data_IF_310271388852
#
_entry.id   IF_310271388852
#
_cell.length_a   1.000
_cell.length_b   1.000
_cell.length_c   1.000
_cell.angle_alpha   90.00
_cell.angle_beta   90.00
_cell.angle_gamma   90.00
#
_symmetry.space_group_name_H-M   'P 1'
#
loop_
_entity.id
_entity.type
_entity.pdbx_description
1 polymer ?
#
# COMPACT_ATOMS: atom_id res chain seq x y z
N UNK A 1 -10.17 -22.89 11.48
CA UNK A 1 -9.12 -22.85 11.91
C UNK A 1 -8.75 -21.32 11.92
N UNK A 2 -8.62 -20.77 13.20
CA UNK A 2 -7.61 -19.40 12.93
C UNK A 2 -6.18 -19.18 13.29
N UNK A 3 -5.73 -19.58 11.82
CA UNK A 3 -4.36 -19.81 11.48
C UNK A 3 -3.69 -18.19 12.21
N UNK A 4 -2.71 -18.25 12.49
CA UNK A 4 -1.85 -17.34 12.83
C UNK A 4 -1.58 -16.27 11.67
N UNK A 5 -0.70 -15.21 11.29
CA UNK A 5 -0.18 -14.78 10.11
C UNK A 5 0.92 -15.12 9.78
N UNK A 6 1.76 -15.45 10.44
CA UNK A 6 3.11 -16.38 9.84
C UNK A 6 2.64 -17.93 8.90
N UNK A 7 1.63 -18.27 9.38
CA UNK A 7 0.98 -19.49 8.50
C UNK A 7 -0.03 -19.05 7.32
N UNK A 8 -0.55 -18.18 7.27
CA UNK A 8 -1.19 -17.75 6.69
C UNK A 8 -0.10 -17.18 5.12
N UNK A 9 0.81 -16.55 5.78
CA UNK A 9 1.52 -15.78 4.61
C UNK A 9 1.78 -17.26 3.65
N UNK A 10 2.32 -18.02 4.56
CA UNK A 10 3.19 -19.50 3.89
C UNK A 10 2.16 -20.29 3.40
N UNK A 11 1.20 -20.64 3.60
CA UNK A 11 0.25 -21.80 3.16
C UNK A 11 -0.85 -21.32 2.42
N UNK A 12 -1.33 -19.92 2.41
CA UNK A 12 -2.59 -19.77 1.35
C UNK A 12 -1.66 -19.65 0.20
N UNK A 13 -2.78 -20.13 -0.56
CA UNK A 13 -2.55 -20.39 -1.87
C UNK A 13 -1.85 -21.81 -2.34
N UNK A 14 -1.55 -22.61 -1.69
CA UNK A 14 -1.16 -23.91 -1.41
C UNK A 14 -2.74 -24.72 -2.12
N UNK A 15 -3.53 -25.07 -2.11
CA UNK A 15 -4.68 -25.02 -2.70
C UNK A 15 -5.36 -25.45 -4.20
N UNK A 16 -4.16 -24.83 -4.74
CA UNK A 16 -3.86 -24.29 -6.52
C UNK A 16 -3.39 -24.97 -7.34
N UNK A 17 -2.64 -26.06 -6.14
CA UNK A 17 -1.77 -27.01 -7.02
C UNK A 17 -2.89 -28.10 -8.26
N UNK A 18 -4.05 -27.94 -8.13
CA UNK A 18 -4.71 -28.78 -9.41
C UNK A 18 -4.27 -30.21 -9.10
N UNK A 19 -4.57 -30.87 -10.37
CA UNK A 19 -4.67 -32.29 -10.29
C UNK A 19 -3.26 -32.78 -10.26
N UNK A 20 -1.99 -31.79 -10.55
CA UNK A 20 -0.56 -32.34 -10.12
C UNK A 20 -0.11 -32.54 -9.15
N UNK A 21 -0.49 -32.22 -7.88
CA UNK A 21 -0.33 -31.99 -6.75
C UNK A 21 1.02 -31.37 -6.31
N UNK A 22 1.44 -30.33 -6.81
CA UNK A 22 2.34 -29.07 -6.73
C UNK A 22 2.46 -28.26 -5.36
N UNK A 23 3.14 -28.11 -4.91
CA UNK A 23 3.73 -27.38 -3.58
C UNK A 23 3.73 -26.12 -3.87
N UNK A 24 4.13 -25.41 -4.86
CA UNK A 24 4.06 -23.77 -5.43
C UNK A 24 3.18 -23.91 -6.77
N UNK A 25 2.03 -23.21 -6.56
CA UNK A 25 1.28 -22.96 -8.10
C UNK A 25 2.35 -22.92 -9.15
N UNK A 26 2.02 -23.14 -10.46
CA UNK A 26 2.45 -23.33 -11.66
C UNK A 26 2.30 -21.70 -11.99
N UNK A 27 3.30 -20.99 -12.92
CA UNK A 27 2.97 -20.49 -13.80
C UNK A 27 2.65 -20.52 -14.92
N UNK A 28 0.83 -19.41 -15.24
CA UNK A 28 0.23 -19.43 -16.09
C UNK A 28 0.47 -18.85 -17.14
N UNK A 29 1.45 -18.86 -18.14
CA UNK A 29 1.64 -17.85 -19.08
C UNK A 29 1.16 -17.83 -20.66
N UNK A 30 -0.04 -17.86 -20.36
CA UNK A 30 -0.96 -17.86 -21.57
C UNK A 30 -1.88 -16.77 -21.66
N UNK A 31 -1.79 -15.98 -23.30
CA UNK A 31 -3.06 -15.23 -23.44
C UNK A 31 -4.54 -15.39 -22.80
N UNK A 32 -4.93 -16.46 -23.93
CA UNK A 32 -6.39 -16.90 -24.08
C UNK A 32 -6.56 -18.75 -23.42
N UNK A 33 -7.73 -19.37 -22.64
CA UNK A 33 -8.06 -20.19 -21.90
C UNK A 33 -8.89 -20.54 -22.97
N UNK A 34 -8.83 -22.17 -22.80
CA UNK A 34 -10.20 -23.31 -23.67
C UNK A 34 -11.60 -22.66 -23.15
N UNK A 35 -12.46 -22.28 -24.03
CA UNK A 35 -13.98 -22.17 -23.61
C UNK A 35 -14.10 -23.74 -22.62
N UNK A 36 -15.00 -23.06 -21.40
CA UNK A 36 -15.68 -24.37 -20.54
C UNK A 36 -14.69 -24.90 -19.74
N UNK A 37 -13.30 -24.19 -19.78
CA UNK A 37 -12.40 -24.70 -18.84
C UNK A 37 -12.67 -24.76 -17.24
N UNK A 38 -12.61 -25.52 -16.59
CA UNK A 38 -12.72 -25.67 -14.71
C UNK A 38 -12.44 -24.44 -14.20
N UNK A 39 -11.47 -23.50 -14.51
CA UNK A 39 -11.41 -22.72 -13.85
C UNK A 39 -11.65 -21.28 -14.18
N UNK A 40 -12.76 -21.25 -14.97
CA UNK A 40 -14.06 -19.93 -15.49
C UNK A 40 -13.00 -19.33 -16.33
N UNK A 41 -11.66 -19.44 -16.39
CA UNK A 41 -11.24 -18.38 -17.45
C UNK A 41 -11.28 -18.41 -18.63
N UNK A 42 -11.14 -17.18 -19.48
CA UNK A 42 -11.30 -16.81 -20.78
C UNK A 42 -9.80 -16.83 -21.10
N UNK A 43 -9.51 -15.17 -20.70
CA UNK A 43 -8.32 -14.00 -21.37
C UNK A 43 -7.60 -13.63 -20.38
N UNK A 44 -6.41 -13.62 -20.45
CA UNK A 44 -5.28 -13.40 -19.15
C UNK A 44 -6.05 -11.72 -18.40
N UNK A 45 -5.80 -11.30 -19.24
CA UNK A 45 -6.60 -9.32 -18.97
C UNK A 45 -7.49 -9.18 -18.30
N UNK A 46 -8.75 -10.42 -18.58
CA UNK A 46 -9.50 -10.47 -17.79
C UNK A 46 -9.44 -11.93 -16.24
N UNK A 47 -8.88 -12.33 -16.61
CA UNK A 47 -8.66 -13.34 -15.34
C UNK A 47 -7.40 -14.32 -15.21
N UNK A 48 -6.41 -14.28 -14.44
CA UNK A 48 -5.38 -15.33 -14.57
C UNK A 48 -5.11 -16.17 -12.99
N UNK A 49 -4.85 -17.58 -12.93
CA UNK A 49 -4.85 -18.47 -11.91
C UNK A 49 -3.93 -17.85 -10.96
N UNK A 50 -2.85 -17.30 -11.46
CA UNK A 50 -1.36 -16.22 -10.35
C UNK A 50 -2.17 -15.06 -10.02
N UNK A 51 -3.19 -14.58 -10.65
CA UNK A 51 -3.87 -13.09 -10.04
C UNK A 51 -4.54 -13.82 -8.94
N UNK A 52 -5.48 -14.88 -9.17
CA UNK A 52 -6.55 -15.26 -7.84
C UNK A 52 -5.74 -15.62 -6.76
N UNK A 53 -4.49 -16.61 -7.29
CA UNK A 53 -4.02 -17.24 -6.13
C UNK A 53 -3.06 -15.64 -4.85
N UNK A 54 -2.64 -14.92 -6.11
CA UNK A 54 -2.01 -13.89 -5.05
C UNK A 54 -3.25 -12.99 -4.46
N UNK A 55 -4.09 -12.20 -5.21
CA UNK A 55 -5.26 -12.18 -4.50
C UNK A 55 -5.77 -12.51 -3.32
N UNK A 56 -5.93 -13.70 -3.01
CA UNK A 56 -6.57 -14.48 -2.31
C UNK A 56 -5.32 -14.54 -1.23
N UNK A 57 -4.41 -14.36 -1.22
CA UNK A 57 -2.64 -14.27 -0.15
C UNK A 57 -3.35 -13.22 0.50
N UNK A 58 -3.34 -11.87 -0.24
CA UNK A 58 -3.17 -10.16 0.02
C UNK A 58 -4.39 -10.33 1.11
N UNK A 59 -5.83 -10.94 0.10
CA UNK A 59 -6.97 -10.24 1.10
C UNK A 59 -6.40 -11.59 2.89
N UNK A 60 -6.06 -12.62 2.80
CA UNK A 60 -5.63 -13.36 3.83
C UNK A 60 -4.68 -12.47 5.00
N UNK A 61 -3.69 -11.80 4.22
CA UNK A 61 -2.34 -11.24 5.12
C UNK A 61 -3.46 -9.94 5.44
N UNK A 62 -4.15 -9.08 4.43
CA UNK A 62 -4.97 -8.17 4.97
C UNK A 62 -6.21 -7.87 5.88
N UNK A 63 -6.47 -9.40 6.28
CA UNK A 63 -7.64 -9.61 6.94
C UNK A 63 -9.19 -9.06 6.52
N UNK A 64 -9.47 -9.21 4.90
CA UNK A 64 -9.96 -8.51 4.12
C UNK A 64 -11.18 -9.51 3.59
N UNK A 65 -11.66 -9.14 2.97
CA UNK A 65 -13.09 -9.92 2.14
C UNK A 65 -12.43 -10.21 0.58
N UNK A 66 -11.84 -9.20 0.38
CA UNK A 66 -11.19 -8.98 -1.07
C UNK A 66 -10.28 -8.29 -1.12
N UNK A 67 -9.56 -9.08 -2.45
CA UNK A 67 -7.95 -7.96 -3.11
C UNK A 67 -8.07 -8.24 -4.36
N UNK A 68 -7.50 -6.86 -5.37
CA UNK A 68 -7.34 -7.18 -6.76
C UNK A 68 -6.03 -6.53 -6.83
N UNK A 69 -5.13 -7.38 -7.53
CA UNK A 69 -3.97 -7.62 -7.87
C UNK A 69 -4.15 -6.05 -9.22
N UNK A 70 -2.48 -5.44 -9.72
CA UNK A 70 -2.24 -4.76 -10.31
C UNK A 70 -1.29 -4.62 -10.71
N UNK A 71 -0.48 -3.90 -12.24
CA UNK A 71 0.67 -4.14 -12.71
C UNK A 71 1.88 -3.37 -11.78
N UNK A 72 1.40 -2.45 -11.03
CA UNK A 72 2.36 -1.91 -10.34
C UNK A 72 1.50 -0.88 -9.10
N UNK A 73 1.88 -0.66 -7.82
CA UNK A 73 1.32 0.55 -7.23
C UNK A 73 0.56 1.48 -7.84
N UNK A 74 1.10 2.11 -9.15
CA UNK A 74 0.65 3.38 -9.85
C UNK A 74 -0.36 2.22 -10.44
N UNK A 75 -0.77 1.51 -11.04
CA UNK A 75 -1.83 0.66 -11.96
C UNK A 75 -2.64 0.49 -10.97
N UNK A 76 -2.68 0.20 -9.32
CA UNK A 76 -3.63 0.38 -8.27
C UNK A 76 -4.33 1.76 -8.31
N UNK A 77 -3.43 2.56 -8.00
CA UNK A 77 -4.26 4.28 -8.03
C UNK A 77 -5.07 4.94 -8.62
N UNK A 78 -4.67 4.08 -10.15
CA UNK A 78 -4.98 4.76 -11.23
C UNK A 78 -6.42 3.85 -11.47
N UNK A 79 -6.33 2.52 -11.14
CA UNK A 79 -7.74 1.79 -10.90
C UNK A 79 -8.95 2.37 -9.75
N UNK A 80 -8.79 3.25 -8.67
CA UNK A 80 -9.24 3.43 -7.71
C UNK A 80 -9.50 4.90 -8.40
N UNK A 81 -8.73 5.61 -8.96
CA UNK A 81 -9.10 6.93 -9.08
C UNK A 81 -9.94 7.14 -11.09
N UNK A 82 -9.78 5.77 -11.56
CA UNK A 82 -11.12 5.57 -12.59
C UNK A 82 -12.58 5.82 -12.03
N UNK A 83 -12.75 5.34 -11.04
CA UNK A 83 -14.40 5.53 -10.44
C UNK A 83 -14.18 6.70 -10.03
N UNK A 84 -13.85 8.02 -10.35
CA UNK A 84 -14.82 9.32 -9.82
C UNK A 84 -14.97 10.01 -11.44
N UNK A 85 -15.49 11.39 -11.07
CA UNK A 85 -16.15 11.58 -12.24
C UNK A 85 -15.36 13.29 -12.26
N UNK A 86 -15.84 13.54 -13.59
CA UNK A 86 -15.50 15.25 -13.97
C UNK A 86 -16.20 15.85 -13.42
N UNK A 87 -15.24 17.11 -11.96
CA UNK A 87 -15.78 17.64 -11.38
C UNK A 87 -15.70 17.06 -9.72
N UNK A 88 -15.35 15.82 -9.35
CA UNK A 88 -14.70 15.69 -8.16
C UNK A 88 -14.11 15.64 -7.63
N UNK A 89 -14.03 16.19 -6.07
CA UNK A 89 -13.34 16.83 -5.50
C UNK A 89 -12.86 15.07 -4.77
N UNK A 90 -11.25 15.51 -4.71
CA UNK A 90 -10.16 14.48 -3.97
C UNK A 90 -9.47 15.11 -3.03
N UNK A 91 -9.71 15.03 -1.53
CA UNK A 91 -9.04 15.68 -0.35
C UNK A 91 -7.76 14.71 -0.13
N UNK A 92 -6.99 15.10 -0.21
CA UNK A 92 -5.49 14.62 0.25
C UNK A 92 -4.66 14.65 0.83
N UNK A 93 -3.66 13.89 1.61
CA UNK A 93 -3.23 14.35 2.66
C UNK A 93 -1.73 15.12 1.67
N UNK A 94 -1.22 15.99 2.04
CA UNK A 94 -0.22 16.95 1.38
C UNK A 94 1.12 16.22 1.40
N UNK A 95 1.48 15.03 1.65
CA UNK A 95 2.55 14.17 1.79
C UNK A 95 2.22 12.90 1.30
N UNK A 96 2.48 12.95 -0.03
CA UNK A 96 2.12 11.63 -0.64
C UNK A 96 3.35 11.55 -1.56
N UNK A 97 3.39 10.25 -1.91
CA UNK A 97 4.36 9.44 -3.27
C UNK A 97 4.31 10.37 -4.23
N UNK A 98 5.35 10.33 -4.57
CA UNK A 98 5.45 11.94 -5.68
C UNK A 98 4.69 11.23 -7.16
N UNK A 99 4.59 10.10 -7.54
CA UNK A 99 3.73 9.62 -8.51
C UNK A 99 2.25 9.88 -7.98
N UNK A 100 1.85 9.48 -7.09
CA UNK A 100 0.33 9.64 -6.35
C UNK A 100 0.08 11.29 -7.02
N UNK A 101 1.02 12.03 -6.35
CA UNK A 101 0.73 13.43 -6.80
C UNK A 101 0.72 13.85 -8.55
N UNK A 102 1.63 13.18 -9.14
CA UNK A 102 1.79 13.56 -10.76
C UNK A 102 0.23 13.15 -11.39
N UNK A 103 0.36 11.67 -11.25
CA UNK A 103 -1.11 11.09 -11.23
C UNK A 103 -2.28 12.07 -10.97
N UNK A 104 -2.26 12.71 -10.06
CA UNK A 104 -3.91 13.73 -9.89
C UNK A 104 -3.55 15.14 -10.46
N UNK A 105 -2.24 15.81 -10.63
CA UNK A 105 -2.18 16.88 -10.96
C UNK A 105 -2.01 16.95 -12.38
N UNK A 106 -1.31 15.60 -12.93
CA UNK A 106 -0.84 15.89 -14.92
C UNK A 106 -1.71 15.10 -15.19
N UNK A 107 -2.27 14.25 -14.77
CA UNK A 107 -3.28 13.40 -15.37
C UNK A 107 -4.96 13.76 -15.53
N UNK A 108 -5.30 13.25 -14.10
CA UNK A 108 -6.47 13.19 -13.89
C UNK A 108 -7.19 14.82 -14.06
N UNK A 109 -6.29 15.68 -13.42
CA UNK A 109 -6.59 16.94 -13.81
C UNK A 109 -7.25 17.16 -15.07
N UNK A 110 -6.15 16.59 -16.42
CA UNK A 110 -7.00 17.06 -17.36
C UNK A 110 -8.61 16.40 -17.83
N UNK A 111 -9.22 15.53 -16.84
CA UNK A 111 -10.39 14.79 -17.36
C UNK A 111 -11.35 15.51 -15.91
N UNK A 112 -10.30 16.24 -15.26
CA UNK A 112 -11.67 17.87 -14.54
C UNK A 112 -11.61 16.96 -13.36
N UNK A 113 -10.83 15.99 -12.43
CA UNK A 113 -11.11 15.88 -11.81
C UNK A 113 -10.11 17.27 -10.92
N UNK A 114 -10.80 17.24 -9.37
CA UNK A 114 -10.14 18.61 -8.31
C UNK A 114 -9.49 17.72 -7.29
N UNK A 115 -8.38 18.12 -6.80
CA UNK A 115 -7.77 17.95 -6.18
C UNK A 115 -7.77 19.06 -4.90
N UNK A 116 -7.74 19.07 -3.66
CA UNK A 116 -7.26 19.65 -2.68
C UNK A 116 -6.19 19.08 -1.37
N UNK A 117 -4.95 19.68 -1.29
CA UNK A 117 -3.79 19.19 -0.51
C UNK A 117 -4.25 19.74 1.09
N UNK A 118 -3.96 19.04 2.05
CA UNK A 118 -3.84 18.96 3.48
C UNK A 118 -3.24 18.09 4.24
N UNK A 119 -2.62 19.15 5.28
CA UNK A 119 -2.08 18.36 6.22
C UNK A 119 -3.25 17.66 7.57
N UNK A 120 -3.01 16.04 7.33
CA UNK A 120 -4.31 15.86 8.00
C UNK A 120 -3.77 15.12 9.48
N UNK A 121 -2.26 15.19 9.71
CA UNK A 121 -1.88 15.39 10.75
C UNK A 121 -2.92 17.08 11.95
N UNK A 122 -3.40 17.49 11.02
CA UNK A 122 -4.41 18.90 11.91
C UNK A 122 -5.53 18.55 12.23
N UNK A 123 -6.09 18.90 13.31
CA UNK A 123 -7.50 19.30 13.07
C UNK A 123 -8.57 19.51 12.09
N UNK A 124 -7.67 20.73 11.67
CA UNK A 124 -8.53 21.44 10.31
C UNK A 124 -9.25 20.98 9.52
N UNK A 125 -8.32 20.12 9.29
CA UNK A 125 -8.37 18.94 8.04
C UNK A 125 -9.39 17.96 8.03
N UNK A 126 -10.20 17.76 9.56
CA UNK A 126 -11.30 17.18 9.70
C UNK A 126 -12.56 18.07 9.49
N UNK A 127 -12.35 19.46 9.96
CA UNK A 127 -13.17 20.37 9.44
C UNK A 127 -13.35 20.12 7.86
N UNK A 128 -12.10 20.06 7.62
CA UNK A 128 -12.08 20.42 5.45
C UNK A 128 -13.48 19.02 4.97
N UNK A 129 -13.29 18.34 5.51
CA UNK A 129 -13.90 16.83 5.51
C UNK A 129 -15.57 17.16 5.22
N UNK A 130 -15.85 17.76 6.82
CA UNK A 130 -17.51 18.14 6.41
C UNK A 130 -17.88 19.23 5.71
N UNK A 131 -17.01 20.15 5.51
CA UNK A 131 -17.18 21.52 4.74
C UNK A 131 -16.98 21.20 2.93
N UNK A 132 -16.16 20.71 2.52
CA UNK A 132 -15.72 19.91 1.59
C UNK A 132 -16.76 19.33 0.81
N UNK A 133 -16.99 17.90 1.71
CA UNK A 133 -17.76 16.86 1.48
C UNK A 133 -17.23 16.01 0.00
N UNK A 134 -15.81 16.13 0.15
CA UNK A 134 -15.47 15.44 -1.35
C UNK A 134 -15.58 13.94 -1.51
N UNK A 135 -15.45 13.44 -2.93
CA UNK A 135 -15.91 11.98 -3.26
C UNK A 135 -15.18 11.01 -3.09
N UNK A 136 -13.82 11.77 -2.53
CA UNK A 136 -12.50 10.65 -1.89
C UNK A 136 -12.05 11.28 -0.86
N UNK A 137 -11.87 10.63 0.19
CA UNK A 137 -10.35 11.00 0.88
C UNK A 137 -9.08 10.32 1.07
N UNK A 138 -8.40 10.64 0.35
CA UNK A 138 -6.85 10.02 0.15
C UNK A 138 -5.77 10.36 1.13
N UNK A 139 -5.17 9.06 1.92
CA UNK A 139 -4.32 9.34 2.44
C UNK A 139 -3.10 8.47 2.51
N UNK A 140 -2.24 8.38 2.88
CA UNK A 140 -0.88 7.50 3.26
C UNK A 140 -0.37 7.69 4.28
N UNK A 141 -0.22 6.46 5.09
CA UNK A 141 0.19 6.30 6.72
C UNK A 141 0.81 5.33 7.07
N UNK A 142 2.40 5.39 7.29
CA UNK A 142 3.00 6.44 7.30
C UNK A 142 3.20 7.28 6.12
N UNK A 143 3.18 8.54 6.06
CA UNK A 143 3.64 9.33 4.81
C UNK A 143 5.25 9.39 3.88
N UNK A 144 5.14 9.25 2.84
CA UNK A 144 6.64 9.15 2.07
C UNK A 144 7.03 10.75 2.04
N UNK A 145 8.15 11.57 2.11
CA UNK A 145 9.05 10.94 3.12
C UNK A 145 8.86 10.77 4.23
N UNK A 146 8.13 11.67 5.34
CA UNK A 146 8.03 12.66 6.29
C UNK A 146 7.98 11.77 7.28
N UNK A 147 7.19 10.25 7.13
CA UNK A 147 6.47 9.51 7.72
C UNK A 147 5.89 9.91 9.37
N UNK A 148 4.56 11.21 8.46
CA UNK A 148 3.92 12.00 9.28
C UNK A 148 2.48 10.40 9.48
N UNK A 149 2.09 9.92 10.65
CA UNK A 149 1.34 9.60 11.21
C UNK A 149 -0.08 9.93 10.94
N UNK A 150 -1.00 9.38 10.06
CA UNK A 150 -2.57 9.78 10.23
C UNK A 150 -2.97 9.28 11.42
N UNK A 151 -4.19 9.96 11.97
CA UNK A 151 -5.17 9.39 12.64
C UNK A 151 -6.32 8.60 12.10
N UNK A 152 -6.50 7.50 11.30
CA UNK A 152 -7.28 6.97 10.20
C UNK A 152 -8.62 6.57 10.82
N UNK A 153 -8.63 6.20 12.68
CA UNK A 153 -10.14 6.10 13.22
C UNK A 153 -11.06 7.47 13.17
N UNK A 154 -9.90 8.99 13.44
CA UNK A 154 -10.60 10.27 13.57
C UNK A 154 -11.15 10.38 11.71
N UNK A 155 -10.04 10.30 11.36
CA UNK A 155 -10.77 10.85 9.62
C UNK A 155 -12.14 9.37 9.15
N UNK A 156 -11.60 8.48 9.44
CA UNK A 156 -12.97 7.66 9.17
C UNK A 156 -14.04 7.86 9.79
N UNK A 157 -14.15 8.11 10.63
CA UNK A 157 -15.55 8.32 11.82
C UNK A 157 -16.39 9.30 11.33
N UNK A 158 -15.66 10.44 10.77
CA UNK A 158 -15.63 11.41 10.33
C UNK A 158 -16.65 10.95 8.54
N UNK A 159 -15.82 10.46 7.97
CA UNK A 159 -16.33 10.22 6.50
C UNK A 159 -17.21 9.13 6.34
N UNK A 160 -17.35 8.10 7.40
CA UNK A 160 -18.59 6.81 7.38
C UNK A 160 -19.89 7.68 6.94
N UNK A 161 -20.21 8.50 8.23
CA UNK A 161 -22.08 8.81 8.61
C UNK A 161 -21.80 9.91 7.13
N UNK A 162 -21.01 10.29 6.56
CA UNK A 162 -21.12 11.31 4.95
C UNK A 162 -21.27 10.05 3.90
N UNK A 163 -20.45 8.69 4.04
CA UNK A 163 -20.78 7.89 2.48
C UNK A 163 -19.12 8.16 1.87
N UNK A 164 -18.48 9.23 2.44
CA UNK A 164 -17.05 9.18 1.47
C UNK A 164 -16.17 7.66 1.91
N UNK A 165 -15.51 7.77 0.63
CA UNK A 165 -14.33 6.65 0.86
C UNK A 165 -13.52 7.08 1.13
N UNK A 166 -12.64 6.71 2.36
CA UNK A 166 -11.47 6.39 2.38
C UNK A 166 -9.92 5.26 1.77
N UNK A 167 -9.32 5.93 1.15
CA UNK A 167 -8.61 5.28 0.40
C UNK A 167 -6.98 5.34 1.61
N UNK A 168 -6.45 4.52 1.59
CA UNK A 168 -5.22 4.82 2.38
C UNK A 168 -4.18 3.78 1.71
N UNK A 169 -3.17 4.17 1.38
CA UNK A 169 -1.48 3.65 1.00
C UNK A 169 -0.85 3.73 2.01
N UNK A 170 -0.98 1.75 2.33
CA UNK A 170 -0.25 1.57 3.20
C UNK A 170 1.06 0.38 3.11
N UNK A 171 1.65 1.11 2.07
CA UNK A 171 3.11 0.44 1.46
C UNK A 171 3.98 0.79 2.26
N UNK A 172 3.75 1.34 3.05
CA UNK A 172 5.29 1.63 4.40
C UNK A 172 5.30 0.59 5.34
N UNK A 173 3.85 0.65 5.85
CA UNK A 173 3.82 -0.43 6.72
C UNK A 173 2.98 -1.87 6.77
N UNK A 174 2.65 -2.11 5.61
CA UNK A 174 2.12 -3.02 5.36
C UNK A 174 1.32 -3.83 6.12
N UNK A 175 0.50 -4.69 6.10
CA UNK A 175 -0.92 -4.97 7.14
C UNK A 175 -0.25 -5.64 8.23
N UNK A 176 1.03 -6.13 8.05
CA UNK A 176 1.81 -6.59 9.35
C UNK A 176 1.68 -5.65 10.58
N UNK A 177 2.03 -4.19 10.23
CA UNK A 177 2.12 -3.01 10.82
C UNK A 177 1.00 -2.20 10.98
N UNK A 178 0.18 -2.17 10.00
CA UNK A 178 -0.80 -1.08 10.57
C UNK A 178 -1.78 -2.12 9.12
N UNK A 179 -3.36 -1.98 9.66
CA UNK A 179 -4.34 -2.39 8.62
C UNK A 179 -5.77 -1.32 8.91
N UNK A 180 -5.91 -0.45 7.86
CA UNK A 180 -6.49 0.61 7.32
C UNK A 180 -7.98 0.00 7.47
N UNK A 181 -8.05 -1.11 6.74
CA UNK A 181 -9.45 -1.39 7.16
C UNK A 181 -10.27 -2.08 8.52
N UNK A 182 -9.48 -2.10 9.23
CA UNK A 182 -9.67 -2.25 10.78
C UNK A 182 -9.99 -1.04 11.40
N UNK A 183 -9.42 -0.12 10.83
CA UNK A 183 -9.62 1.37 11.32
C UNK A 183 -10.87 1.88 10.79
N UNK A 184 -11.81 1.68 9.54
CA UNK A 184 -12.39 1.76 9.23
C UNK A 184 -12.42 2.34 7.72
N UNK A 185 -10.96 2.42 7.03
CA UNK A 185 -10.90 2.67 5.65
C UNK A 185 -11.83 1.97 4.66
N UNK A 186 -12.10 2.62 3.68
CA UNK A 186 -12.91 1.86 2.74
C UNK A 186 -11.99 0.86 1.71
N UNK A 187 -10.61 1.56 1.72
CA UNK A 187 -9.96 0.86 0.81
C UNK A 187 -8.39 1.21 1.40
N UNK A 188 -7.61 -0.57 1.15
CA UNK A 188 -6.26 -0.45 1.70
C UNK A 188 -5.11 -0.58 0.26
N UNK A 189 -4.99 0.09 0.14
CA UNK A 189 -3.65 0.20 -1.25
C UNK A 189 -2.47 -0.27 -0.98
N UNK A 190 -1.63 -1.27 -1.83
CA UNK A 190 -0.28 -1.54 -1.21
C UNK A 190 0.70 -1.48 -2.67
N UNK A 191 1.85 -0.89 -2.71
CA UNK A 191 2.60 -1.34 -3.59
C UNK A 191 3.62 -2.49 -3.39
N UNK A 192 3.18 -3.88 -4.13
CA UNK A 192 3.14 -4.99 -4.10
C UNK A 192 4.72 -5.13 -4.15
N UNK A 193 5.62 -4.29 -5.08
CA UNK A 193 6.46 -3.51 -5.39
C UNK A 193 7.85 -4.02 -4.22
N UNK A 194 7.07 -3.49 -3.20
CA UNK A 194 8.02 -3.34 -1.97
C UNK A 194 8.33 -3.64 -0.88
N UNK A 195 7.90 -3.78 0.43
CA UNK A 195 8.00 -5.12 1.43
C UNK A 195 7.35 -6.39 0.56
N UNK A 196 5.99 -6.21 0.24
CA UNK A 196 5.51 -7.32 -0.01
C UNK A 196 6.05 -8.39 -0.92
N UNK A 197 6.68 -8.14 -1.95
CA UNK A 197 7.56 -8.69 -2.77
C UNK A 197 9.18 -8.85 -2.23
N UNK A 198 10.12 -7.89 -1.60
CA UNK A 198 10.57 -7.64 -0.95
C UNK A 198 12.54 -8.11 -1.30
N UNK A 199 12.31 -8.47 -2.52
CA UNK A 199 13.26 -8.92 -3.32
C UNK A 199 14.06 -8.39 -4.80
N UNK A 200 13.33 -7.23 -5.15
CA UNK A 200 13.50 -5.86 -6.09
C UNK A 200 13.45 -6.80 -7.36
N UNK A 201 12.91 -7.62 -7.55
CA UNK A 201 12.94 -7.91 -8.89
C UNK A 201 11.05 -8.74 -9.24
N UNK A 202 10.49 -8.08 -9.27
CA UNK A 202 9.29 -7.84 -9.32
C UNK A 202 8.31 -6.35 -9.17
N UNK A 203 7.39 -6.17 -10.38
CA UNK A 203 6.46 -5.00 -9.91
C UNK A 203 5.02 -5.42 -10.19
N UNK A 204 4.45 -4.49 -8.96
CA UNK A 204 2.97 -4.74 -8.57
C UNK A 204 2.49 -3.91 -7.27
N UNK A 205 1.05 -3.54 -7.64
CA UNK A 205 0.18 -3.29 -6.84
C UNK A 205 -1.24 -3.85 -6.48
N UNK A 206 -1.62 -3.73 -5.55
CA UNK A 206 -3.03 -4.35 -4.89
C UNK A 206 -3.82 -3.33 -4.53
N UNK A 207 -5.17 -3.03 -4.80
CA UNK A 207 -6.15 -2.77 -3.58
C UNK A 207 -6.68 -3.62 -2.63
N UNK A 208 -6.93 -3.72 -1.79
CA UNK A 208 -7.74 -4.40 -0.35
C UNK A 208 -8.75 -3.72 0.19
N UNK A 209 -9.95 -4.65 0.07
CA UNK A 209 -11.39 -4.20 0.87
C UNK A 209 -12.48 -4.71 1.07
N UNK A 210 -13.34 -4.78 2.42
CA UNK A 210 -14.39 -5.28 2.56
C UNK A 210 -16.05 -5.01 2.04
N UNK A 211 -15.51 -3.92 0.88
CA UNK A 211 -16.94 -4.24 0.48
C UNK A 211 -17.47 -4.26 -1.33
N UNK A 212 -18.08 -5.79 -1.36
CA UNK A 212 -18.32 -5.63 -2.70
C UNK A 212 -18.27 -5.03 -3.73
N UNK A 213 -18.79 -3.91 -3.97
CA UNK A 213 -19.10 -3.03 -4.97
C UNK A 213 -18.19 -2.34 -5.02
N UNK A 214 -17.41 -2.19 -4.55
CA UNK A 214 -15.68 -1.54 -4.49
C UNK A 214 -15.15 -2.41 -5.35
N UNK A 215 -14.70 -3.96 -4.31
CA UNK A 215 -14.23 -4.80 -4.99
C UNK A 215 -14.39 -5.14 -6.58
N UNK A 216 -15.74 -5.32 -7.17
CA UNK A 216 -16.54 -4.95 -8.26
C UNK A 216 -15.84 -4.56 -9.32
N UNK A 217 -15.82 -2.47 -8.49
CA UNK A 217 -15.38 -1.95 -9.32
C UNK A 217 -13.83 -1.70 -9.97
N UNK A 218 -12.93 -2.44 -8.89
CA UNK A 218 -11.54 -2.78 -9.14
C UNK A 218 -11.34 -3.98 -10.41
N UNK A 219 -12.36 -5.10 -9.92
CA UNK A 219 -11.98 -5.74 -10.73
C UNK A 219 -12.45 -5.86 -12.24
N UNK A 220 -13.24 -4.62 -12.57
CA UNK A 220 -13.49 -4.22 -13.75
C UNK A 220 -12.66 -3.17 -14.41
N UNK A 221 -12.13 -2.35 -13.41
CA UNK A 221 -10.76 -1.19 -14.03
C UNK A 221 -9.46 -1.83 -14.34
N UNK A 222 -9.41 -2.83 -13.57
CA UNK A 222 -8.46 -4.06 -14.17
C UNK A 222 -8.55 -4.38 -15.33
N UNK A 223 -9.82 -5.14 -15.77
CA UNK A 223 -9.23 -5.84 -17.52
C UNK A 223 -9.82 -4.86 -18.14
N UNK A 224 -10.97 -3.49 -17.79
CA UNK A 224 -11.25 -2.73 -18.80
C UNK A 224 -9.85 -1.45 -19.31
N UNK A 225 -9.50 -1.05 -18.18
CA UNK A 225 -8.06 -0.40 -18.10
C UNK A 225 -6.62 -1.05 -18.85
N UNK A 226 -6.76 -1.83 -18.95
CA UNK A 226 -5.67 -3.09 -19.06
C UNK A 226 -4.40 -3.26 -17.95
N UNK A 227 -4.61 -2.64 -16.81
CA UNK A 227 -3.99 -2.40 -15.32
C UNK A 227 -3.74 -4.13 -14.93
N UNK A 228 -3.58 -4.90 -15.72
CA UNK A 228 -3.67 -6.48 -15.12
C UNK A 228 -2.13 -6.85 -14.50
N UNK A 229 -1.67 -7.31 -13.54
CA UNK A 229 -0.09 -7.43 -13.51
C UNK A 229 0.19 -9.04 -14.65
N UNK A 230 1.36 -9.21 -14.49
CA UNK A 230 1.94 -10.38 -15.62
C UNK A 230 2.08 -11.42 -14.61
N UNK A 231 1.39 -12.74 -14.77
CA UNK A 231 1.63 -13.63 -14.41
C UNK A 231 2.85 -14.27 -13.52
N UNK A 232 3.86 -14.04 -14.15
CA UNK A 232 4.97 -14.31 -13.91
C UNK A 232 5.57 -13.23 -12.89
N UNK A 233 4.91 -11.85 -12.44
CA UNK A 233 5.43 -11.05 -11.42
C UNK A 233 4.32 -11.46 -10.39
N UNK A 234 2.96 -12.33 -10.91
CA UNK A 234 2.56 -12.60 -9.54
C UNK A 234 2.71 -13.87 -8.68
N UNK A 235 3.70 -14.47 -9.55
CA UNK A 235 3.98 -15.83 -9.25
C UNK A 235 5.76 -15.56 -8.04
N UNK A 236 5.74 -14.53 -8.50
CA UNK A 236 7.23 -13.84 -7.87
C UNK A 236 6.71 -13.45 -6.44
N UNK A 237 5.65 -12.59 -6.11
CA UNK A 237 5.33 -11.94 -5.34
C UNK A 237 4.44 -12.92 -4.54
N UNK A 238 3.94 -13.53 -4.92
CA UNK A 238 3.47 -15.04 -3.87
C UNK A 238 4.44 -15.91 -3.35
N UNK A 239 5.88 -15.69 -3.80
CA UNK A 239 6.70 -16.48 -3.38
C UNK A 239 7.82 -15.29 -2.67
N UNK A 240 7.59 -14.16 -2.57
CA UNK A 240 8.07 -13.44 -1.81
C UNK A 240 7.63 -12.85 -0.57
N UNK A 241 6.43 -12.88 -0.82
CA UNK A 241 5.51 -12.84 0.56
C UNK A 241 5.45 -13.66 1.59
N UNK A 242 5.88 -14.93 1.52
CA UNK A 242 6.40 -16.09 2.26
C UNK A 242 7.32 -15.69 3.34
N UNK A 243 8.05 -14.92 2.84
CA UNK A 243 9.16 -14.43 3.78
C UNK A 243 8.77 -13.13 4.60
N UNK A 244 7.82 -12.96 4.55
CA UNK A 244 7.52 -11.03 4.35
C UNK A 244 7.15 -10.92 5.91
N UNK A 245 7.02 -11.82 7.38
CA UNK A 245 7.05 -11.72 8.34
C UNK A 245 8.26 -11.45 9.03
N UNK A 246 9.34 -12.71 8.44
CA UNK A 246 10.56 -12.37 9.09
C UNK A 246 11.67 -11.47 8.54
N UNK A 247 11.51 -11.21 7.01
CA UNK A 247 11.96 -9.86 6.68
C UNK A 247 11.95 -8.69 7.78
N UNK A 248 10.63 -8.59 7.67
CA UNK A 248 10.13 -7.51 8.40
C UNK A 248 10.41 -7.05 9.77
N UNK A 249 10.11 -7.93 10.38
CA UNK A 249 10.66 -8.16 11.79
C UNK A 249 12.46 -8.28 12.06
N UNK A 250 12.89 -7.96 11.21
CA UNK A 250 14.05 -7.64 11.21
C UNK A 250 14.63 -6.28 11.00
N UNK A 251 13.96 -6.21 9.55
CA UNK A 251 14.12 -4.66 9.23
C UNK A 251 13.59 -3.59 10.49
N UNK A 252 12.39 -3.35 11.00
CA UNK A 252 11.63 -2.96 11.81
C UNK A 252 13.18 -3.03 13.20
N UNK A 253 13.73 -4.21 13.70
CA UNK A 253 14.89 -3.86 14.77
C UNK A 253 15.59 -3.22 14.62
N UNK A 254 16.05 -2.97 12.87
CA UNK A 254 17.36 -2.49 12.48
C UNK A 254 17.30 -1.01 12.20
N UNK A 255 15.47 -0.97 11.91
CA UNK A 255 15.29 1.03 11.83
C UNK A 255 15.47 1.12 12.99
N UNK A 256 14.57 0.58 14.13
CA UNK A 256 14.89 0.86 15.20
C UNK A 256 16.42 1.55 16.16
N UNK A 257 17.00 0.61 15.63
CA UNK A 257 18.24 0.67 16.74
C UNK A 257 18.91 1.62 15.72
N UNK A 258 19.02 2.25 14.36
CA UNK A 258 19.65 3.09 13.89
C UNK A 258 18.94 4.29 13.99
N UNK A 259 17.05 4.58 14.49
CA UNK A 259 16.94 5.63 14.75
C UNK A 259 17.11 6.14 16.53
N UNK A 260 17.47 5.56 17.13
CA UNK A 260 17.65 5.78 18.21
C UNK A 260 19.26 6.05 18.22
N UNK A 261 20.23 5.52 17.29
CA UNK A 261 21.75 5.54 17.52
C UNK A 261 21.76 7.01 16.57
N UNK A 262 21.12 7.39 15.77
CA UNK A 262 21.33 8.85 14.86
C UNK A 262 20.34 10.11 15.60
N UNK A 263 19.48 9.68 16.46
CA UNK A 263 18.71 10.61 17.24
C UNK A 263 19.85 11.66 18.52
N UNK A 264 20.84 11.08 18.89
CA UNK A 264 21.74 11.07 20.14
C UNK A 264 23.44 12.10 18.79
N UNK A 265 23.10 11.79 17.36
CA UNK A 265 24.45 12.29 16.73
C UNK A 265 24.47 13.48 16.61
N UNK A 266 25.70 14.70 16.67
CA UNK A 266 25.80 15.89 16.86
C UNK A 266 25.27 16.66 15.27
N UNK A 267 25.27 16.08 14.50
CA UNK A 267 25.19 16.35 13.04
C UNK A 267 23.97 15.83 12.67
N UNK A 268 22.83 15.86 13.84
CA UNK A 268 21.59 15.09 13.38
C UNK A 268 20.55 16.21 13.67
N UNK A 269 19.48 17.02 13.05
CA UNK A 269 18.80 18.12 13.56
C UNK A 269 17.43 17.03 13.95
N UNK A 270 16.93 16.25 13.30
CA UNK A 270 15.96 15.43 13.46
C UNK A 270 15.44 14.00 13.64
N UNK A 271 15.36 12.78 13.67
CA UNK A 271 14.96 11.44 13.31
C UNK A 271 13.45 11.68 13.18
N UNK A 272 12.66 11.13 12.05
CA UNK A 272 11.55 10.61 12.27
C UNK A 272 11.93 8.63 12.73
N UNK A 273 10.87 8.17 13.36
CA UNK A 273 10.73 7.10 13.33
C UNK A 273 9.07 6.81 14.28
N UNK A 274 8.09 6.41 13.95
CA UNK A 274 6.69 6.46 14.37
C UNK A 274 6.63 6.07 15.68
N UNK A 275 7.50 4.98 15.96
CA UNK A 275 7.68 4.63 17.63
C UNK A 275 8.00 5.22 18.66
N UNK A 276 9.39 6.22 18.25
CA UNK A 276 9.66 7.56 19.01
C UNK A 276 9.05 8.11 19.75
N UNK A 277 9.16 8.14 21.29
CA UNK A 277 8.57 9.10 21.84
C UNK A 277 8.96 10.11 21.51
N UNK A 278 9.91 10.91 20.75
CA UNK A 278 9.86 12.19 19.93
C UNK A 278 9.37 12.09 18.71
N UNK A 279 8.42 11.47 18.31
CA UNK A 279 7.72 11.61 16.90
C UNK A 279 6.63 12.45 17.42
N UNK A 280 6.35 13.63 16.45
CA UNK A 280 4.94 14.43 16.38
C UNK A 280 3.98 13.57 16.64
N UNK A 281 4.02 12.34 15.96
CA UNK A 281 2.57 11.67 16.26
C UNK A 281 2.34 10.31 16.78
N UNK A 282 3.53 10.28 18.00
CA UNK A 282 3.50 8.68 18.33
C UNK A 282 2.80 8.12 19.42
N UNK A 283 1.75 9.06 19.36
CA UNK A 283 0.44 8.85 20.50
C UNK A 283 -0.26 7.76 19.60
N UNK A 284 -0.78 8.43 18.45
CA UNK A 284 -1.27 7.96 17.06
C UNK A 284 -0.19 6.69 16.84
N UNK A 285 0.33 6.70 16.54
CA UNK A 285 1.23 5.28 15.92
C UNK A 285 1.24 4.48 16.76
N UNK A 286 1.46 4.65 17.96
CA UNK A 286 1.31 3.81 18.82
C UNK A 286 0.30 2.82 19.52
N UNK A 287 -1.06 3.69 18.79
CA UNK A 287 -2.35 3.57 19.13
C UNK A 287 -2.49 2.31 18.19
N UNK A 288 -2.16 2.69 16.92
CA UNK A 288 -2.77 2.28 15.75
C UNK A 288 -1.81 1.19 14.70
N UNK A 289 -0.28 1.52 15.11
CA UNK A 289 0.67 0.57 14.64
C UNK A 289 0.76 -0.18 15.45
N UNK A 290 1.30 -1.67 15.19
CA UNK A 290 1.85 -2.83 15.75
C UNK A 290 3.45 -2.36 15.90
N UNK A 291 3.96 -1.93 15.66
CA UNK A 291 5.59 -1.58 15.44
C UNK A 291 5.52 -0.16 14.60
N UNK A 292 7.03 0.25 14.64
CA UNK A 292 7.03 1.87 14.12
C UNK A 292 7.78 1.40 12.60
N UNK A 293 7.59 0.19 11.85
CA UNK A 293 7.96 0.07 10.54
C UNK A 293 9.52 -0.15 10.33
N UNK A 294 9.96 -0.53 9.12
CA UNK A 294 11.32 -0.25 8.80
C UNK A 294 11.79 0.68 7.77
N UNK A 295 11.63 2.08 7.73
CA UNK A 295 12.09 3.19 7.10
C UNK A 295 12.37 4.36 8.65
N UNK A 296 13.46 4.61 8.40
CA UNK A 296 14.32 6.11 9.21
C UNK A 296 14.43 6.99 8.10
N UNK A 297 13.99 8.39 8.74
CA UNK A 297 13.93 9.93 8.21
C UNK A 297 14.73 10.51 9.10
N UNK A 298 15.68 11.11 8.36
CA UNK A 298 17.02 11.74 9.26
C UNK A 298 17.07 13.26 8.59
N UNK A 299 16.87 14.59 9.40
CA UNK A 299 17.82 15.43 8.57
C UNK A 299 19.12 15.57 9.30
N UNK A 300 19.50 16.11 8.31
CA UNK A 300 21.30 16.12 9.02
C UNK A 300 21.66 17.46 8.84
N UNK A 301 22.21 18.36 10.07
CA UNK A 301 22.81 19.72 10.22
C UNK A 301 23.89 19.95 8.63
N UNK A 302 23.59 19.60 7.76
CA UNK A 302 24.25 19.94 6.92
C UNK A 302 23.25 20.43 5.08
N UNK A 303 23.99 20.90 4.17
CA UNK A 303 23.84 21.23 3.09
C UNK A 303 22.99 20.13 2.11
N UNK A 304 22.23 20.40 1.47
CA UNK A 304 21.56 19.49 0.28
C UNK A 304 22.83 18.81 -0.52
N UNK A 305 23.81 19.25 -0.82
CA UNK A 305 25.25 18.86 -1.34
C UNK A 305 25.88 18.21 -0.43
N UNK A 306 26.25 18.46 0.72
CA UNK A 306 26.81 17.59 1.97
C UNK A 306 26.30 16.37 2.44
N UNK A 307 24.89 16.80 2.22
CA UNK A 307 23.91 15.24 2.28
C UNK A 307 23.78 14.60 1.08
N UNK A 308 23.93 14.68 -0.05
CA UNK A 308 23.86 14.00 -1.10
C UNK A 308 25.33 13.33 -1.14
N UNK A 309 26.52 13.88 -0.75
CA UNK A 309 28.06 13.76 -0.58
C UNK A 309 28.05 12.41 -0.02
N UNK A 310 27.40 12.64 1.48
CA UNK A 310 27.52 11.48 2.23
C UNK A 310 26.25 10.46 1.64
N UNK A 311 25.67 10.34 1.24
CA UNK A 311 24.39 9.35 0.64
C UNK A 311 25.64 8.68 -0.40
N UNK A 312 26.24 9.21 -1.49
CA UNK A 312 27.01 8.57 -2.20
C UNK A 312 27.84 7.60 -1.50
N UNK A 313 28.73 7.74 -0.27
CA UNK A 313 30.03 6.99 0.46
C UNK A 313 29.14 5.60 0.99
N UNK A 314 28.25 5.73 1.44
CA UNK A 314 27.19 4.47 1.94
C UNK A 314 27.19 3.36 1.31
N UNK A 315 28.03 2.35 1.73
CA UNK A 315 28.36 0.99 1.53
C UNK A 315 27.03 0.36 1.56
N UNK A 316 25.98 0.41 2.50
CA UNK A 316 25.40 -0.65 2.38
C UNK A 316 23.55 -0.56 2.12
N UNK A 317 23.52 1.53 2.01
CA UNK A 317 22.24 1.75 1.51
C UNK A 317 22.34 2.38 0.17
N UNK A 318 21.94 1.96 -0.83
CA UNK A 318 21.81 2.20 -2.24
C UNK A 318 20.98 3.47 -2.45
N UNK A 319 21.76 4.39 -2.87
CA UNK A 319 20.71 5.88 -3.25
C UNK A 319 19.91 5.44 -4.61
N UNK A 320 18.76 5.48 -4.66
CA UNK A 320 17.85 5.33 -5.48
C UNK A 320 16.49 5.75 -5.53
#
# INVERSE_FOLDING_TARGET
MNTGLNTRVIHHGDSFAGDTGTVMPPIFPTSTFAHGNAGGFDYTRSGNPNFRILDGVLASVEGCAHATVFASGVSAITAVVSQLKQGDLVLCEENLYGCTVRLFEQVFAKFGLKTAWVDFTQPAALEQIQAQKPAMVWLESPTNPLLKVIDLEAVCAITQPLGIPVVVDNTFATALVQRPLELGATLSLTSTTKYINGHSDALGGAVCTNDPEWHQKMVFSQKALGLQPSPFDCWLITRGIKTLPLRLKQQMANAAALADQLAGHAKVNWVRYPHRSDHPQHQVATRQMRAGGAIVTVSFNASQEQTYALCKQLRWFTMA
#
